data_IF_354952654737
#
_entry.id   IF_354952654737
#
_cell.length_a   1.000
_cell.length_b   1.000
_cell.length_c   1.000
_cell.angle_alpha   90.00
_cell.angle_beta   90.00
_cell.angle_gamma   90.00
#
_symmetry.space_group_name_H-M   'P 1'
#
loop_
_entity.id
_entity.type
_entity.pdbx_description
1 polymer ?
#
# COMPACT_ATOMS: atom_id res chain seq x y z
N UNK A 1 39.64 52.87 -0.95
CA UNK A 1 38.45 52.10 -0.41
C UNK A 1 37.62 51.01 -1.25
N UNK A 2 37.74 49.88 -1.03
CA UNK A 2 37.31 48.79 -1.77
C UNK A 2 36.10 48.38 -1.18
N UNK A 3 34.70 48.69 -2.13
CA UNK A 3 33.29 48.31 -1.77
C UNK A 3 32.65 47.05 -2.33
N UNK A 4 32.29 46.17 -1.71
CA UNK A 4 31.81 44.88 -1.90
C UNK A 4 30.92 44.54 -3.67
N UNK A 5 31.39 43.42 -3.94
CA UNK A 5 30.43 42.78 -5.14
C UNK A 5 29.52 42.38 -4.34
N UNK A 6 28.03 42.33 -4.24
CA UNK A 6 26.91 41.67 -3.83
C UNK A 6 27.12 40.45 -4.33
N UNK A 7 27.03 39.35 -3.51
CA UNK A 7 27.10 37.83 -3.04
C UNK A 7 25.99 37.25 -4.03
N UNK A 8 25.98 36.36 -5.41
CA UNK A 8 25.09 36.00 -5.61
C UNK A 8 24.54 34.46 -4.26
N UNK A 9 23.15 35.09 -4.72
CA UNK A 9 22.85 33.62 -3.26
C UNK A 9 22.33 33.04 -3.98
N UNK A 10 23.41 31.43 -3.80
CA UNK A 10 23.36 30.36 -4.36
C UNK A 10 21.81 29.48 -3.70
N UNK A 11 21.03 30.00 -2.79
CA UNK A 11 20.06 29.32 -2.37
C UNK A 11 18.56 29.99 -2.63
N UNK A 12 18.38 29.84 -3.94
CA UNK A 12 17.02 29.99 -4.51
C UNK A 12 16.05 27.92 -4.46
N UNK A 13 15.07 28.33 -4.08
CA UNK A 13 14.49 27.20 -3.61
C UNK A 13 14.43 26.04 -5.05
N UNK A 14 15.49 25.49 -4.97
CA UNK A 14 15.62 24.29 -6.12
C UNK A 14 14.43 23.47 -6.36
N UNK A 15 13.43 24.00 -7.02
CA UNK A 15 12.04 23.52 -7.52
C UNK A 15 12.46 21.97 -8.17
N UNK A 16 12.84 20.95 -7.80
CA UNK A 16 12.91 19.88 -8.92
C UNK A 16 11.95 19.38 -9.41
N UNK A 17 11.60 18.90 -10.65
CA UNK A 17 10.62 18.56 -11.56
C UNK A 17 10.19 17.41 -11.34
N UNK A 18 9.31 16.72 -10.12
CA UNK A 18 8.75 15.38 -9.98
C UNK A 18 8.46 14.70 -11.05
N UNK A 19 9.28 14.30 -11.82
CA UNK A 19 8.74 13.15 -13.52
C UNK A 19 7.82 11.97 -12.55
N UNK A 20 6.66 12.21 -12.22
CA UNK A 20 6.13 11.27 -11.85
C UNK A 20 5.35 10.16 -12.91
N UNK A 21 6.41 9.28 -12.90
CA UNK A 21 6.47 8.09 -13.94
C UNK A 21 4.68 7.76 -13.77
N UNK A 22 3.93 7.76 -14.31
CA UNK A 22 2.41 7.18 -14.51
C UNK A 22 2.38 5.70 -15.04
N UNK A 23 2.96 4.43 -14.42
CA UNK A 23 3.23 3.46 -14.71
C UNK A 23 1.51 3.35 -14.70
N UNK A 24 0.68 3.28 -16.16
CA UNK A 24 -0.63 2.99 -15.86
C UNK A 24 -0.96 1.84 -16.02
N UNK A 25 -1.53 0.80 -15.43
CA UNK A 25 -1.34 -0.58 -15.68
C UNK A 25 -2.86 -0.58 -16.29
N UNK A 26 -2.25 -1.12 -18.08
CA UNK A 26 -3.52 -0.97 -18.87
C UNK A 26 -3.72 -2.87 -18.46
N UNK A 27 -4.77 -3.13 -17.79
CA UNK A 27 -5.21 -4.07 -17.21
C UNK A 27 -6.13 -4.30 -19.47
N UNK A 28 -5.66 -4.86 -19.86
CA UNK A 28 -5.93 -5.47 -21.42
C UNK A 28 -7.17 -6.03 -20.64
N UNK A 29 -8.30 -6.02 -20.02
CA UNK A 29 -9.60 -6.36 -20.89
C UNK A 29 -9.43 -7.25 -22.09
N UNK A 30 -9.33 -8.20 -22.26
CA UNK A 30 -9.31 -8.99 -23.85
C UNK A 30 -10.89 -8.52 -24.19
N UNK A 31 -11.37 -7.30 -25.01
CA UNK A 31 -12.21 -6.57 -25.03
C UNK A 31 -12.57 -7.29 -26.80
N UNK A 32 -13.00 -7.93 -26.69
CA UNK A 32 -13.82 -8.99 -27.61
C UNK A 32 -12.76 -9.30 -29.04
N UNK A 33 -11.79 -9.52 -28.51
CA UNK A 33 -11.49 -10.36 -29.64
C UNK A 33 -12.05 -11.43 -30.35
N UNK A 34 -12.30 -11.93 -31.36
CA UNK A 34 -13.24 -12.67 -32.50
C UNK A 34 -12.17 -13.86 -31.61
N UNK A 35 -13.35 -15.15 -31.71
CA UNK A 35 -12.94 -16.23 -30.95
C UNK A 35 -11.09 -16.43 -31.51
N UNK A 36 -10.18 -16.87 -30.15
CA UNK A 36 -8.31 -16.64 -31.07
C UNK A 36 -9.21 -18.13 -31.77
N UNK A 37 -8.71 -18.00 -33.27
CA UNK A 37 -8.81 -19.05 -34.00
C UNK A 37 -7.66 -19.35 -33.92
N UNK A 38 -7.56 -20.23 -32.33
CA UNK A 38 -6.46 -21.02 -32.02
C UNK A 38 -6.99 -22.84 -32.48
N UNK A 39 -7.03 -22.89 -34.04
CA UNK A 39 -7.40 -24.29 -34.63
C UNK A 39 -7.41 -25.27 -33.38
N UNK A 40 -6.20 -25.57 -32.40
CA UNK A 40 -6.22 -26.51 -31.62
C UNK A 40 -7.40 -26.47 -30.36
N UNK A 41 -7.91 -24.86 -30.49
CA UNK A 41 -8.86 -24.99 -29.21
C UNK A 41 -10.08 -25.00 -29.88
N UNK A 42 -9.92 -24.55 -31.05
CA UNK A 42 -11.69 -25.24 -31.68
C UNK A 42 -12.02 -26.49 -31.60
N UNK A 43 -10.83 -27.22 -32.07
CA UNK A 43 -10.63 -28.95 -32.35
C UNK A 43 -11.34 -29.46 -30.94
N UNK A 44 -10.44 -28.73 -29.74
CA UNK A 44 -10.57 -29.72 -28.63
C UNK A 44 -12.10 -29.13 -28.68
N UNK A 45 -12.53 -28.27 -28.47
CA UNK A 45 -13.82 -27.69 -28.09
C UNK A 45 -15.22 -28.22 -29.02
N UNK A 46 -14.74 -28.53 -30.17
CA UNK A 46 -15.73 -29.31 -30.89
C UNK A 46 -15.55 -30.99 -30.20
N UNK A 47 -14.83 -31.91 -30.14
CA UNK A 47 -14.73 -32.72 -29.66
C UNK A 47 -15.32 -33.46 -28.11
N UNK A 48 -15.22 -31.82 -26.95
CA UNK A 48 -15.84 -31.95 -25.92
C UNK A 48 -17.09 -31.20 -26.05
N UNK A 49 -17.54 -30.71 -26.61
CA UNK A 49 -19.38 -29.72 -27.04
C UNK A 49 -20.22 -30.95 -27.55
N UNK A 50 -21.37 -31.34 -26.98
CA UNK A 50 -22.40 -31.95 -28.27
C UNK A 50 -23.33 -30.76 -28.48
N UNK A 51 -24.12 -30.91 -29.65
CA UNK A 51 -24.77 -29.58 -30.11
C UNK A 51 -26.14 -29.84 -29.13
N UNK A 52 -26.63 -29.15 -28.27
CA UNK A 52 -27.88 -29.36 -27.85
C UNK A 52 -29.07 -29.10 -28.69
N UNK A 53 -29.94 -29.68 -28.77
CA UNK A 53 -31.06 -28.93 -29.08
C UNK A 53 -32.07 -28.11 -28.15
N UNK A 54 -32.16 -27.22 -28.86
CA UNK A 54 -32.62 -25.34 -28.00
C UNK A 54 -34.08 -25.90 -28.09
N UNK A 55 -34.59 -26.37 -26.57
CA UNK A 55 -36.00 -26.73 -26.49
C UNK A 55 -36.67 -25.16 -26.26
N UNK A 56 -35.83 -24.04 -26.22
CA UNK A 56 -36.19 -22.65 -25.49
C UNK A 56 -35.43 -21.81 -27.02
N UNK A 57 -36.39 -20.69 -27.26
CA UNK A 57 -35.90 -19.27 -28.42
C UNK A 57 -35.00 -19.17 -27.69
N UNK A 58 -33.32 -19.00 -28.67
CA UNK A 58 -32.24 -18.29 -28.11
C UNK A 58 -32.42 -16.71 -27.67
N UNK A 59 -32.39 -16.69 -26.94
CA UNK A 59 -32.58 -15.04 -26.08
C UNK A 59 -31.51 -13.89 -26.68
N UNK A 60 -32.76 -12.94 -27.23
CA UNK A 60 -32.20 -11.90 -27.96
C UNK A 60 -30.56 -11.67 -27.90
N UNK A 61 -29.53 -11.56 -28.97
CA UNK A 61 -28.44 -11.10 -28.25
C UNK A 61 -28.49 -9.38 -28.11
N UNK A 62 -27.99 -9.44 -26.81
CA UNK A 62 -27.86 -7.85 -26.16
C UNK A 62 -27.11 -7.40 -27.09
N UNK A 63 -27.52 -6.18 -27.75
CA UNK A 63 -27.27 -5.17 -28.33
C UNK A 63 -26.49 -4.31 -27.34
N UNK A 64 -25.23 -4.33 -26.93
CA UNK A 64 -24.80 -3.05 -26.31
C UNK A 64 -24.47 -1.92 -26.98
N UNK A 65 -25.24 -0.86 -26.99
CA UNK A 65 -24.86 0.26 -26.79
C UNK A 65 -23.89 0.91 -27.04
N UNK A 66 -22.83 1.00 -28.29
CA UNK A 66 -21.48 1.88 -28.05
C UNK A 66 -21.38 2.87 -27.64
N UNK A 67 -21.39 3.44 -26.27
CA UNK A 67 -20.85 4.41 -25.72
C UNK A 67 -19.85 4.71 -26.15
N UNK A 68 -20.27 6.34 -26.89
CA UNK A 68 -19.17 7.03 -27.43
C UNK A 68 -18.07 7.28 -26.04
N UNK A 69 -17.04 6.72 -26.57
CA UNK A 69 -15.90 7.17 -25.53
C UNK A 69 -15.41 8.80 -25.71
N UNK A 70 -16.45 9.77 -24.86
CA UNK A 70 -15.73 11.21 -24.95
C UNK A 70 -14.53 11.62 -24.31
N UNK A 71 -13.27 12.06 -24.51
CA UNK A 71 -11.64 11.62 -24.33
C UNK A 71 -11.81 11.96 -22.50
N UNK A 72 -11.08 10.82 -22.35
CA UNK A 72 -11.00 10.51 -20.36
C UNK A 72 -10.56 12.02 -20.07
N UNK A 73 -11.00 12.92 -19.58
CA UNK A 73 -11.18 13.69 -18.28
C UNK A 73 -10.72 12.79 -17.24
N UNK A 74 -9.64 13.19 -16.55
CA UNK A 74 -8.36 12.01 -15.88
C UNK A 74 -10.07 11.69 -14.81
N UNK A 75 -9.73 10.36 -14.47
CA UNK A 75 -11.07 9.74 -13.67
C UNK A 75 -11.14 11.00 -12.47
N UNK A 76 -11.78 11.67 -12.24
CA UNK A 76 -12.69 12.33 -11.06
C UNK A 76 -12.16 11.53 -9.69
N UNK A 77 -10.75 11.92 -9.58
CA UNK A 77 -10.86 10.50 -7.92
C UNK A 77 -11.67 11.10 -7.16
N UNK A 78 -12.69 10.27 -6.74
CA UNK A 78 -13.88 10.71 -5.24
C UNK A 78 -12.77 11.33 -4.65
N UNK A 79 -13.48 12.18 -3.30
CA UNK A 79 -12.73 13.13 -2.53
C UNK A 79 -12.32 12.53 -1.74
N UNK A 80 -12.81 10.99 -0.98
CA UNK A 80 -12.54 10.49 0.22
C UNK A 80 -10.42 9.94 -0.81
N UNK A 81 -10.59 9.62 -2.00
CA UNK A 81 -9.42 9.47 -2.52
C UNK A 81 -8.54 10.29 -2.33
N UNK A 82 -8.52 11.54 -2.80
CA UNK A 82 -7.87 12.42 -3.15
C UNK A 82 -7.44 12.54 -1.87
N UNK A 83 -8.22 12.74 -0.50
CA UNK A 83 -7.74 13.00 0.83
C UNK A 83 -6.81 11.68 1.26
N UNK A 84 -7.05 10.92 1.21
CA UNK A 84 -6.06 9.37 1.54
C UNK A 84 -4.96 9.64 0.85
N UNK A 85 -4.89 10.02 -0.32
CA UNK A 85 -3.07 10.55 -0.93
C UNK A 85 -2.67 11.15 -0.94
N UNK A 86 -2.86 12.39 0.46
CA UNK A 86 -2.36 13.24 0.81
C UNK A 86 -1.32 12.83 2.23
N UNK A 87 -2.01 11.53 2.71
CA UNK A 87 -1.89 11.00 4.09
C UNK A 87 -0.27 10.23 3.74
N UNK A 88 0.53 10.29 4.64
CA UNK A 88 1.84 9.94 4.54
C UNK A 88 1.45 8.63 5.29
N UNK A 89 3.21 7.84 5.04
CA UNK A 89 3.17 6.87 5.83
C UNK A 89 2.58 6.96 7.53
N UNK A 90 3.72 7.86 7.82
CA UNK A 90 3.73 8.65 9.36
C UNK A 90 2.45 8.48 9.84
N UNK A 91 1.70 9.27 8.75
CA UNK A 91 0.34 9.28 9.26
C UNK A 91 -0.68 8.20 9.25
N UNK A 92 -0.05 7.07 9.05
CA UNK A 92 -1.02 5.82 9.26
C UNK A 92 -0.54 5.07 10.04
N UNK A 93 0.89 5.31 10.07
CA UNK A 93 1.40 4.21 12.01
C UNK A 93 0.90 5.19 13.10
N UNK A 94 0.83 6.48 12.83
CA UNK A 94 0.63 7.27 13.77
C UNK A 94 -1.18 7.27 14.49
N UNK A 95 -2.24 6.70 13.52
CA UNK A 95 -3.50 6.33 13.41
C UNK A 95 -3.36 5.09 14.35
N UNK A 96 -2.59 4.25 13.82
CA UNK A 96 -2.40 2.70 14.10
C UNK A 96 -1.89 2.65 15.64
N UNK A 97 -1.11 3.53 15.92
CA UNK A 97 -0.83 3.44 17.63
C UNK A 97 -2.05 4.43 18.20
N UNK A 98 -2.96 5.80 17.84
CA UNK A 98 -3.92 5.62 18.53
C UNK A 98 -5.23 5.09 18.79
N UNK A 99 -5.07 4.14 17.84
CA UNK A 99 -6.23 3.27 18.09
C UNK A 99 -5.79 1.89 18.76
N UNK A 100 -4.38 1.56 19.21
CA UNK A 100 -3.94 0.81 20.17
C UNK A 100 -4.08 1.60 21.91
N UNK A 101 -3.64 2.67 21.76
CA UNK A 101 -3.66 3.54 22.96
C UNK A 101 -5.30 3.62 23.61
N UNK A 102 -5.77 3.80 22.54
CA UNK A 102 -7.25 3.94 23.09
C UNK A 102 -7.69 2.28 23.45
N UNK A 103 -7.34 1.22 22.87
CA UNK A 103 -7.96 0.11 23.42
C UNK A 103 -6.87 -0.53 24.99
N UNK A 104 -5.40 0.18 24.96
CA UNK A 104 -5.16 -0.37 25.81
C UNK A 104 -5.63 0.75 27.10
N UNK A 105 -6.83 1.42 26.97
CA UNK A 105 -7.21 2.92 27.92
C UNK A 105 -6.14 3.75 28.98
N UNK A 106 -5.37 3.80 27.45
CA UNK A 106 -4.30 4.93 27.75
C UNK A 106 -4.86 6.66 27.37
N UNK A 107 -6.08 6.49 26.09
CA UNK A 107 -6.23 7.70 25.69
C UNK A 107 -7.72 7.53 25.70
N UNK A 108 -8.71 8.37 25.92
CA UNK A 108 -9.82 8.75 25.25
C UNK A 108 -10.07 8.44 24.02
N UNK A 109 -11.56 8.27 23.58
CA UNK A 109 -12.20 8.04 22.79
C UNK A 109 -12.07 8.98 21.32
N UNK A 110 -11.97 9.87 21.63
CA UNK A 110 -11.89 11.29 20.95
C UNK A 110 -10.19 12.00 21.49
N UNK A 111 -9.98 11.79 22.40
CA UNK A 111 -7.84 11.82 22.47
C UNK A 111 -6.94 12.22 21.63
N UNK A 112 -6.56 12.83 21.06
CA UNK A 112 -4.94 12.96 20.56
C UNK A 112 -3.74 12.25 21.32
N UNK A 113 -2.45 11.60 20.54
CA UNK A 113 -1.46 11.43 21.55
C UNK A 113 -0.93 12.24 22.06
N UNK A 114 -1.18 12.42 23.10
CA UNK A 114 0.00 13.56 23.88
C UNK A 114 1.27 12.63 24.24
N UNK A 115 2.11 13.19 24.57
CA UNK A 115 3.66 12.78 25.00
C UNK A 115 3.59 12.35 25.98
N UNK A 116 3.03 12.80 27.46
CA UNK A 116 2.36 11.63 28.43
C UNK A 116 1.78 10.47 28.14
N UNK A 117 1.06 10.42 26.92
CA UNK A 117 0.53 9.43 26.47
C UNK A 117 1.36 8.43 25.62
N UNK A 118 1.89 8.65 25.42
CA UNK A 118 3.15 7.67 24.66
C UNK A 118 4.36 7.35 25.40
N UNK A 119 4.65 8.45 26.76
CA UNK A 119 5.62 7.78 27.62
C UNK A 119 4.68 6.32 28.47
N UNK A 120 3.46 6.88 28.71
CA UNK A 120 2.75 6.16 29.59
C UNK A 120 2.69 4.64 28.64
N UNK A 121 2.51 4.76 26.99
CA UNK A 121 2.41 3.50 26.24
C UNK A 121 3.94 2.99 26.28
N UNK A 122 5.23 3.94 26.25
CA UNK A 122 6.56 3.09 26.61
C UNK A 122 6.56 2.29 27.82
N UNK A 123 5.91 2.46 28.69
CA UNK A 123 6.33 2.07 29.96
C UNK A 123 5.48 0.76 30.30
N UNK A 124 4.56 0.12 29.54
CA UNK A 124 4.11 -1.26 29.19
C UNK A 124 4.96 -2.07 28.49
N UNK A 125 5.84 -2.00 28.10
CA UNK A 125 6.94 -2.54 27.18
C UNK A 125 8.06 -2.46 27.59
N UNK A 126 8.87 -1.27 28.96
CA UNK A 126 9.70 -1.42 29.94
C UNK A 126 10.35 -2.40 30.19
N UNK A 127 9.39 -3.86 30.51
CA UNK A 127 10.00 -4.96 30.87
C UNK A 127 10.64 -5.80 29.22
N UNK A 128 12.18 -6.36 29.63
CA UNK A 128 12.29 -6.86 28.22
C UNK A 128 11.76 -8.43 28.30
N UNK A 129 11.55 -9.16 27.23
CA UNK A 129 11.30 -9.90 27.04
C UNK A 129 12.10 -11.25 27.72
N UNK A 130 11.66 -12.34 28.64
CA UNK A 130 12.74 -13.65 28.49
C UNK A 130 13.58 -13.94 27.91
N UNK A 131 14.69 -14.84 27.78
CA UNK A 131 15.33 -15.48 26.80
C UNK A 131 14.71 -16.76 26.31
N UNK A 132 13.86 -17.22 27.19
CA UNK A 132 12.78 -18.10 26.76
C UNK A 132 11.95 -17.56 25.16
N UNK A 133 11.68 -16.43 25.96
CA UNK A 133 10.40 -15.61 24.57
C UNK A 133 11.04 -15.68 23.26
N UNK A 134 12.83 -14.96 23.72
CA UNK A 134 13.76 -14.48 22.55
C UNK A 134 13.69 -16.18 21.66
N UNK A 135 14.06 -16.65 22.12
CA UNK A 135 14.66 -17.86 21.75
C UNK A 135 13.43 -18.80 21.22
N UNK A 136 12.02 -18.74 21.46
CA UNK A 136 11.04 -19.22 20.96
C UNK A 136 10.40 -18.61 19.67
N UNK A 137 10.60 -17.08 19.51
CA UNK A 137 10.89 -16.14 18.61
C UNK A 137 11.94 -16.38 17.29
N UNK A 138 12.95 -16.48 17.66
CA UNK A 138 14.05 -16.68 17.17
C UNK A 138 13.53 -17.98 16.68
N UNK A 139 13.19 -19.41 16.83
CA UNK A 139 12.84 -20.46 16.67
C UNK A 139 11.74 -20.36 15.59
N UNK A 140 10.78 -19.27 15.56
CA UNK A 140 9.68 -19.37 14.60
C UNK A 140 10.05 -18.35 13.37
N UNK A 141 11.10 -17.72 13.23
CA UNK A 141 11.80 -16.83 12.04
C UNK A 141 13.10 -17.82 11.52
N UNK A 142 13.18 -18.90 12.35
CA UNK A 142 14.63 -19.52 11.90
C UNK A 142 15.84 -19.10 12.19
N UNK A 143 16.19 -18.19 13.26
CA UNK A 143 17.16 -17.48 13.70
C UNK A 143 17.56 -18.05 15.03
N UNK A 144 19.30 -17.99 15.21
CA UNK A 144 19.39 -18.71 16.18
C UNK A 144 19.84 -17.57 16.98
N UNK A 145 20.15 -17.18 18.49
CA UNK A 145 19.78 -16.14 19.80
C UNK A 145 21.34 -16.40 19.79
N UNK A 146 22.04 -15.90 19.87
CA UNK A 146 23.54 -16.25 20.80
C UNK A 146 23.49 -15.90 22.46
N UNK A 147 24.17 -17.21 23.09
CA UNK A 147 23.73 -16.81 24.77
C UNK A 147 24.38 -15.85 25.33
N UNK A 148 23.52 -15.68 26.50
CA UNK A 148 23.70 -14.39 26.89
C UNK A 148 25.14 -13.73 27.59
N UNK A 149 26.14 -14.27 27.01
CA UNK A 149 27.40 -13.54 27.15
C UNK A 149 27.78 -12.58 26.34
N UNK A 150 27.13 -12.99 25.20
CA UNK A 150 27.77 -11.56 24.33
C UNK A 150 27.11 -10.31 24.36
N UNK A 151 25.76 -10.22 24.65
CA UNK A 151 24.93 -9.14 23.60
C UNK A 151 24.63 -8.41 25.01
N UNK A 152 26.06 -7.36 26.02
CA UNK A 152 25.43 -6.48 26.17
C UNK A 152 25.70 -5.34 25.39
N UNK A 153 25.47 -5.29 24.09
CA UNK A 153 26.41 -4.15 22.98
C UNK A 153 25.59 -4.54 22.02
N UNK A 154 24.37 -4.31 21.73
CA UNK A 154 23.61 -4.19 20.70
C UNK A 154 23.07 -2.85 20.96
N UNK A 155 23.57 -1.25 20.43
CA UNK A 155 23.32 -0.05 20.12
C UNK A 155 21.14 -0.09 19.94
N UNK A 156 20.90 0.50 21.33
CA UNK A 156 19.86 1.28 20.84
C UNK A 156 19.94 1.91 19.52
N UNK A 157 19.40 1.18 18.62
CA UNK A 157 19.00 1.53 17.28
C UNK A 157 18.18 3.14 17.50
N UNK A 158 19.16 4.45 17.79
CA UNK A 158 18.27 5.58 17.60
C UNK A 158 17.68 5.89 16.03
N UNK A 159 16.69 5.39 16.05
CA UNK A 159 15.51 6.03 14.97
C UNK A 159 15.96 7.83 15.06
N UNK A 160 17.03 8.21 14.00
CA UNK A 160 16.97 9.80 14.07
C UNK A 160 15.74 9.92 12.30
#
# INVERSE_FOLDING_TARGET
MRSASAGDSIYGPRVYPIKVCTVVYQRKRLKNRAPPTRPALRGFLARVSRPTVSLLREPAPRVQRRRTMTPVKVPRRSRRLAIAARRSEADATRRAQAVLMRKLGIIGESEHISIDAQDDYACLFMQELSQTHIAALAALFGWSVPDDAEVRGVDLCVWV
#
